data_IF_263081089454
#
_entry.id   IF_263081089454
#
_cell.length_a   1.000
_cell.length_b   1.000
_cell.length_c   1.000
_cell.angle_alpha   90.00
_cell.angle_beta   90.00
_cell.angle_gamma   90.00
#
_symmetry.space_group_name_H-M   'P 1'
#
loop_
_entity.id
_entity.type
_entity.pdbx_description
1 polymer ?
#
# COMPACT_ATOMS: atom_id res chain seq x y z
N UNK A 1 -4.15 -4.86 -17.02
CA UNK A 1 -3.48 -5.73 -16.39
C UNK A 1 -3.83 -6.46 -15.47
N UNK A 2 -4.46 -5.95 -14.84
CA UNK A 2 -5.67 -7.11 -13.58
C UNK A 2 -6.59 -8.36 -14.68
N UNK A 3 -7.11 -7.80 -15.44
CA UNK A 3 -7.66 -8.56 -16.25
C UNK A 3 -7.03 -10.15 -17.18
N UNK A 4 -6.04 -9.29 -17.33
CA UNK A 4 -4.80 -10.03 -18.53
C UNK A 4 -3.78 -10.76 -18.01
N UNK A 5 -3.72 -10.45 -16.24
CA UNK A 5 -2.55 -11.19 -15.47
C UNK A 5 -3.76 -12.65 -15.05
N UNK A 6 -4.75 -12.32 -14.26
CA UNK A 6 -5.82 -13.41 -14.26
C UNK A 6 -6.12 -15.11 -15.51
N UNK A 7 -6.23 -14.03 -16.84
CA UNK A 7 -5.89 -14.99 -18.12
C UNK A 7 -5.16 -15.60 -18.27
N UNK A 8 -3.81 -14.80 -18.39
CA UNK A 8 -2.15 -15.27 -18.25
C UNK A 8 -1.42 -16.08 -17.19
N UNK A 9 -2.44 -16.23 -16.14
CA UNK A 9 -1.93 -17.50 -14.47
C UNK A 9 -0.76 -16.69 -14.11
N UNK A 10 -0.56 -15.19 -14.22
CA UNK A 10 0.88 -14.44 -13.27
C UNK A 10 0.11 -13.79 -11.95
N UNK A 11 1.35 -13.49 -11.49
CA UNK A 11 0.67 -12.54 -10.69
C UNK A 11 0.87 -10.77 -11.34
N UNK A 12 -0.16 -10.46 -11.07
CA UNK A 12 -0.15 -8.89 -11.41
C UNK A 12 1.13 -8.10 -10.93
N UNK A 13 1.22 -6.82 -11.77
CA UNK A 13 2.66 -5.62 -11.43
C UNK A 13 1.99 -5.63 -9.90
N UNK A 14 0.57 -5.21 -9.67
CA UNK A 14 0.39 -4.70 -8.57
C UNK A 14 -0.44 -5.66 -7.83
N UNK A 15 0.34 -5.79 -6.36
CA UNK A 15 -0.50 -7.28 -5.66
C UNK A 15 -0.94 -6.20 -4.38
N UNK A 16 -1.49 -7.61 -3.75
CA UNK A 16 -1.91 -6.84 -2.54
C UNK A 16 -1.12 -6.10 -1.88
N UNK A 17 0.05 -6.56 -1.37
CA UNK A 17 1.38 -6.22 -0.88
C UNK A 17 1.85 -5.33 -1.34
N UNK A 18 1.80 -5.18 -2.29
CA UNK A 18 2.68 -4.00 -3.32
C UNK A 18 1.43 -2.53 -2.97
N UNK A 19 -0.09 -3.02 -3.56
CA UNK A 19 -0.96 -1.70 -2.73
C UNK A 19 -0.89 -1.03 -1.11
N UNK A 20 -1.03 -2.19 -0.32
CA UNK A 20 -0.87 -2.17 1.40
C UNK A 20 -0.03 -0.97 1.42
N UNK A 21 1.14 -1.51 1.01
CA UNK A 21 2.45 -0.70 1.24
C UNK A 21 2.40 1.06 0.67
N UNK A 22 2.01 1.17 -0.51
CA UNK A 22 1.59 2.33 -1.01
C UNK A 22 0.41 3.30 -0.43
N UNK A 23 -0.69 2.44 0.15
CA UNK A 23 -2.06 3.07 0.64
C UNK A 23 -1.80 2.91 2.28
N UNK A 24 -0.56 2.66 2.96
CA UNK A 24 -0.35 2.91 4.31
C UNK A 24 0.33 3.86 4.88
N UNK A 25 1.42 4.00 3.87
CA UNK A 25 2.18 5.40 3.81
C UNK A 25 1.11 6.75 3.74
N UNK A 26 -0.02 6.96 2.75
CA UNK A 26 -0.50 7.88 2.86
C UNK A 26 -1.61 8.31 4.19
N UNK A 27 -2.19 6.58 5.15
CA UNK A 27 -2.79 7.12 6.08
C UNK A 27 -1.95 7.19 7.18
N UNK A 28 -0.50 6.63 7.79
CA UNK A 28 0.12 7.25 8.39
C UNK A 28 0.40 8.91 8.13
N UNK A 29 0.77 9.18 7.33
CA UNK A 29 1.00 10.80 6.78
C UNK A 29 -0.28 11.31 7.19
N UNK A 30 -1.74 10.90 6.84
CA UNK A 30 -2.46 11.72 7.58
C UNK A 30 -2.76 12.09 8.98
N UNK A 31 -2.37 10.63 9.46
CA UNK A 31 -2.69 10.50 11.17
C UNK A 31 -1.69 11.77 11.81
N UNK A 32 0.19 11.66 11.09
CA UNK A 32 0.95 12.53 11.30
C UNK A 32 0.42 13.70 11.51
N UNK A 33 -0.38 14.40 10.26
CA UNK A 33 -0.88 15.62 10.14
C UNK A 33 -1.78 15.81 11.38
N UNK A 34 -2.75 15.35 11.45
CA UNK A 34 -3.59 15.32 12.26
C UNK A 34 -3.30 15.37 14.06
N UNK A 35 -2.03 14.94 13.90
CA UNK A 35 -1.07 14.84 15.61
C UNK A 35 0.16 15.90 15.45
N UNK A 36 -0.13 17.47 14.48
CA UNK A 36 1.32 18.28 14.33
C UNK A 36 1.92 17.51 14.02
N UNK A 37 2.04 17.07 12.68
CA UNK A 37 3.42 16.53 12.62
C UNK A 37 4.22 15.33 12.98
N UNK A 38 3.45 14.56 14.04
CA UNK A 38 4.39 13.09 14.86
C UNK A 38 4.71 12.14 13.65
N UNK A 39 6.19 11.98 14.39
CA UNK A 39 6.24 10.48 13.49
C UNK A 39 5.46 9.03 13.73
N UNK A 40 5.07 8.60 12.40
CA UNK A 40 4.24 7.21 12.29
C UNK A 40 4.91 6.01 12.04
N UNK A 41 4.99 4.70 12.20
CA UNK A 41 5.73 4.06 11.84
C UNK A 41 5.02 3.13 10.70
N UNK A 42 4.74 3.38 9.38
CA UNK A 42 4.06 2.62 8.49
C UNK A 42 4.78 1.00 8.86
N UNK A 43 3.43 0.54 8.35
CA UNK A 43 3.39 -0.85 8.96
C UNK A 43 4.23 -1.82 7.75
N UNK A 44 4.99 -2.90 8.22
CA UNK A 44 5.25 -3.78 6.72
C UNK A 44 4.44 -4.42 6.65
N UNK A 45 4.26 -5.12 5.60
CA UNK A 45 3.59 -5.87 4.52
C UNK A 45 4.19 -7.02 4.35
N UNK A 46 4.41 -8.80 4.87
CA UNK A 46 5.17 -9.35 3.97
C UNK A 46 4.31 -10.01 3.27
#
# INVERSE_FOLDING_TARGET
EFVRSIVEDRRPWIDAVTAANWTAAGICAHESAMHGGDEVIIPSFE
#
